data_IF_910224673873
#
_entry.id   IF_910224673873
#
_cell.length_a   1.000
_cell.length_b   1.000
_cell.length_c   1.000
_cell.angle_alpha   90.00
_cell.angle_beta   90.00
_cell.angle_gamma   90.00
#
_symmetry.space_group_name_H-M   'P 1'
#
loop_
_entity.id
_entity.type
_entity.pdbx_description
1 polymer ?
#
# COMPACT_ATOMS: atom_id res chain seq x y z
N UNK A 1 -23.23 -5.12 -1.51
CA UNK A 1 -22.17 -6.49 -1.26
C UNK A 1 -21.07 -5.65 -1.14
N UNK A 2 -20.48 -6.55 0.05
CA UNK A 2 -19.79 -6.19 0.83
C UNK A 2 -17.82 -6.76 0.39
N UNK A 3 -17.12 -5.47 -0.81
CA UNK A 3 -16.28 -6.00 -1.18
C UNK A 3 -15.14 -6.66 -0.04
N UNK A 4 -15.21 -8.00 -0.91
CA UNK A 4 -14.53 -9.02 -0.35
C UNK A 4 -12.67 -8.85 -0.31
N UNK A 5 -12.07 -8.34 0.85
CA UNK A 5 -11.07 -7.61 0.78
C UNK A 5 -10.01 -8.60 0.08
N UNK A 6 -9.00 -8.27 -0.78
CA UNK A 6 -8.09 -9.08 -1.44
C UNK A 6 -7.43 -10.12 -0.79
N UNK A 7 -7.04 -11.30 -1.21
CA UNK A 7 -6.19 -12.33 -0.37
C UNK A 7 -5.00 -11.76 -0.09
N UNK A 8 -4.13 -11.42 0.95
CA UNK A 8 -3.06 -11.26 1.04
C UNK A 8 -2.26 -11.58 1.87
N UNK A 9 -0.91 -11.72 1.65
CA UNK A 9 0.55 -13.07 1.84
C UNK A 9 1.47 -11.69 2.37
N UNK A 10 1.98 -12.61 3.54
CA UNK A 10 2.94 -11.60 4.01
C UNK A 10 4.54 -12.44 3.53
N UNK A 11 5.40 -11.54 2.51
CA UNK A 11 6.35 -12.04 1.72
C UNK A 11 7.49 -11.55 2.67
N UNK A 12 9.07 -12.71 2.75
CA UNK A 12 9.81 -12.27 3.38
C UNK A 12 11.20 -12.68 2.74
N UNK A 13 12.09 -11.81 2.95
CA UNK A 13 13.09 -12.19 2.49
C UNK A 13 14.30 -12.49 3.18
N UNK A 14 14.48 -14.27 2.99
CA UNK A 14 15.37 -14.72 4.11
C UNK A 14 16.94 -14.24 4.51
N UNK A 15 16.97 -13.94 3.39
CA UNK A 15 18.51 -13.01 3.33
C UNK A 15 18.88 -11.46 3.96
N UNK A 16 17.88 -10.79 3.24
CA UNK A 16 17.65 -9.21 3.94
C UNK A 16 17.25 -8.97 4.84
N UNK A 17 16.02 -9.69 5.57
CA UNK A 17 14.97 -9.31 6.02
C UNK A 17 14.05 -8.56 5.39
N UNK A 18 14.19 -8.16 4.61
CA UNK A 18 12.67 -7.56 3.75
C UNK A 18 11.52 -8.02 4.07
N UNK A 19 10.59 -7.19 4.20
CA UNK A 19 9.03 -7.66 4.29
C UNK A 19 8.14 -6.92 3.71
N UNK A 20 7.38 -7.70 2.73
CA UNK A 20 6.00 -6.46 2.45
C UNK A 20 5.11 -7.80 1.99
N UNK A 21 3.63 -7.18 1.91
CA UNK A 21 2.19 -7.99 2.00
C UNK A 21 1.73 -8.08 0.62
N UNK A 22 1.39 -8.68 -0.03
CA UNK A 22 1.36 -8.50 -1.47
C UNK A 22 -0.36 -9.18 -1.72
N UNK A 23 -0.82 -8.58 -2.50
CA UNK A 23 -2.25 -9.37 -3.23
C UNK A 23 -1.56 -11.16 -4.14
N UNK A 24 -2.28 -12.08 -3.39
CA UNK A 24 -1.79 -13.23 -3.53
C UNK A 24 -2.39 -14.80 -3.00
N UNK A 25 -2.51 -15.87 -3.86
CA UNK A 25 -3.45 -16.61 -3.70
C UNK A 25 -2.12 -17.88 -3.29
N UNK A 26 -0.79 -17.59 -3.68
CA UNK A 26 0.45 -18.73 -3.14
C UNK A 26 0.18 -19.18 -1.38
N UNK A 27 0.49 -20.27 -1.19
CA UNK A 27 0.43 -20.84 -0.47
C UNK A 27 2.02 -20.65 0.75
N UNK A 28 1.48 -20.89 1.72
CA UNK A 28 2.86 -20.74 2.88
C UNK A 28 3.79 -21.96 3.08
N UNK A 29 5.13 -20.81 2.94
CA UNK A 29 6.53 -22.01 2.12
C UNK A 29 6.71 -21.45 0.82
N UNK A 30 5.92 -21.46 0.06
CA UNK A 30 6.23 -20.80 -1.34
C UNK A 30 7.38 -20.09 -1.73
N UNK A 31 8.10 -20.48 -2.67
CA UNK A 31 9.73 -19.33 -2.66
C UNK A 31 9.11 -18.70 -3.92
N UNK A 32 9.48 -17.06 -4.05
CA UNK A 32 8.97 -16.63 -5.63
C UNK A 32 11.06 -16.19 -5.41
N UNK A 33 11.46 -16.84 -6.82
CA UNK A 33 12.99 -16.34 -6.93
C UNK A 33 13.30 -14.93 -7.47
N UNK A 34 14.07 -14.39 -7.07
CA UNK A 34 14.26 -13.23 -7.73
C UNK A 34 14.19 -11.63 -7.35
N UNK A 35 12.88 -12.02 -6.39
CA UNK A 35 12.08 -11.08 -6.13
C UNK A 35 11.95 -9.76 -4.85
N UNK A 36 13.38 -9.81 -4.56
CA UNK A 36 13.69 -9.03 -3.41
C UNK A 36 14.18 -7.68 -3.95
N UNK A 37 13.07 -6.65 -3.49
CA UNK A 37 13.75 -5.79 -3.88
C UNK A 37 14.65 -4.68 -3.75
N UNK A 38 15.45 -5.30 -2.45
CA UNK A 38 16.53 -4.55 -1.79
C UNK A 38 17.81 -5.80 -2.06
N UNK A 39 17.72 -6.98 -2.22
CA UNK A 39 18.92 -7.92 -2.52
C UNK A 39 18.79 -8.53 -3.73
N UNK A 40 17.86 -8.67 -4.59
CA UNK A 40 17.23 -9.45 -5.33
C UNK A 40 17.80 -10.90 -4.98
N UNK A 41 17.34 -11.24 -3.86
CA UNK A 41 17.64 -12.13 -3.07
C UNK A 41 16.13 -13.66 -3.45
N UNK A 42 15.46 -14.48 -3.02
CA UNK A 42 14.04 -14.64 -2.79
C UNK A 42 13.61 -14.26 -1.83
N UNK A 43 12.19 -14.27 -1.86
CA UNK A 43 11.01 -14.17 -1.15
C UNK A 43 10.07 -15.32 -0.79
N UNK A 44 10.45 -15.53 0.55
CA UNK A 44 9.19 -16.40 0.73
C UNK A 44 7.91 -16.38 1.42
N UNK A 45 6.91 -16.90 1.43
CA UNK A 45 5.21 -16.52 1.52
C UNK A 45 5.51 -17.37 2.96
N UNK A 46 5.23 -16.02 4.38
CA UNK A 46 5.62 -16.63 5.61
C UNK A 46 4.23 -16.54 6.59
N UNK A 47 3.22 -15.99 5.88
CA UNK A 47 1.99 -15.66 6.39
C UNK A 47 0.66 -15.34 6.07
N UNK A 48 -0.46 -15.37 6.42
CA UNK A 48 -1.87 -15.27 5.52
C UNK A 48 -2.32 -14.35 6.06
N UNK A 49 -2.84 -13.38 5.79
CA UNK A 49 -3.97 -12.45 5.65
C UNK A 49 -2.68 -11.31 6.16
N UNK A 50 -3.53 -9.37 6.00
CA UNK A 50 -3.40 -8.31 6.09
C UNK A 50 -3.27 -8.24 7.81
N UNK A 51 -1.78 -7.59 8.16
CA UNK A 51 -1.93 -7.09 9.33
C UNK A 51 -3.22 -5.91 9.74
N UNK A 52 -2.92 -5.78 11.03
CA UNK A 52 -4.19 -4.71 11.41
C UNK A 52 -4.13 -2.93 10.68
N UNK A 53 -2.62 -2.76 10.94
CA UNK A 53 -2.68 -1.52 9.96
C UNK A 53 -2.66 -1.33 8.65
N UNK A 54 -2.97 -2.59 7.90
CA UNK A 54 -3.14 -2.33 6.31
C UNK A 54 -4.67 -2.95 6.16
N UNK A 55 -5.81 -3.48 6.57
CA UNK A 55 -7.07 -3.81 7.04
C UNK A 55 -7.54 -2.45 6.79
N UNK A 56 -7.39 -1.65 7.36
CA UNK A 56 -8.54 -0.61 7.35
C UNK A 56 -7.80 0.58 6.01
N UNK A 57 -7.03 0.65 5.26
CA UNK A 57 -6.35 1.36 4.60
C UNK A 57 -7.06 0.40 3.32
N UNK A 58 -7.14 -0.61 3.09
CA UNK A 58 -7.72 -1.95 2.17
C UNK A 58 -9.33 -1.59 1.80
N UNK A 59 -10.00 -1.26 3.28
CA UNK A 59 -11.12 -1.11 3.60
C UNK A 59 -12.04 0.09 3.18
N UNK A 60 -11.22 1.29 3.08
CA UNK A 60 -11.69 2.49 2.69
C UNK A 60 -11.69 2.62 1.17
N UNK A 61 -10.04 2.10 0.77
CA UNK A 61 -10.26 1.54 -0.75
C UNK A 61 -11.15 1.03 -1.42
N UNK A 62 -11.23 0.03 -1.22
CA UNK A 62 -12.28 -0.81 -1.40
C UNK A 62 -14.23 -0.61 -1.21
N UNK A 63 -14.02 0.60 -0.66
CA UNK A 63 -16.05 1.27 -0.68
C UNK A 63 -16.00 1.94 -2.13
N UNK A 64 -15.02 2.35 -2.66
CA UNK A 64 -15.23 3.19 -4.05
C UNK A 64 -13.99 2.73 -5.37
N UNK A 65 -13.81 1.82 -5.14
CA UNK A 65 -12.33 1.21 -6.05
C UNK A 65 -12.36 -0.57 -6.24
N UNK A 66 -12.19 -0.94 -7.72
CA UNK A 66 -12.69 -2.35 -6.94
C UNK A 66 -10.58 -2.46 -6.98
N UNK A 67 -9.69 -3.06 -6.14
CA UNK A 67 -8.51 -3.15 -6.30
C UNK A 67 -8.36 -4.83 -7.23
N UNK A 68 -6.99 -4.66 -7.55
CA UNK A 68 -6.71 -5.08 -8.93
C UNK A 68 -5.37 -6.28 -8.00
N UNK A 69 -4.70 -5.13 -7.92
CA UNK A 69 -3.50 -5.64 -7.42
C UNK A 69 -2.69 -4.58 -6.06
N UNK A 70 -2.22 -5.53 -4.61
CA UNK A 70 -1.82 -4.90 -4.04
C UNK A 70 -0.15 -5.02 -3.25
N UNK A 71 0.51 -3.97 -3.11
CA UNK A 71 1.68 -3.89 -2.77
C UNK A 71 2.43 -2.74 -1.29
N UNK A 72 1.97 -3.62 -0.52
CA UNK A 72 2.25 -2.94 0.92
C UNK A 72 3.09 -3.15 2.13
N UNK A 73 4.04 -1.98 2.39
CA UNK A 73 4.78 -2.16 3.29
C UNK A 73 4.21 -1.03 4.61
N UNK A 74 4.75 -0.93 5.61
CA UNK A 74 4.81 -0.61 6.97
C UNK A 74 4.32 1.75 6.38
N UNK A 75 5.34 2.05 5.93
CA UNK A 75 5.83 2.97 5.56
C UNK A 75 4.82 3.63 3.77
N UNK A 76 4.06 2.52 2.86
CA UNK A 76 3.67 3.28 1.67
C UNK A 76 2.49 1.72 1.37
N UNK A 77 1.59 1.60 1.06
CA UNK A 77 0.82 1.51 -0.06
C UNK A 77 0.69 1.14 -1.40
N UNK A 78 0.89 0.35 -2.35
CA UNK A 78 1.10 0.44 -3.18
C UNK A 78 -0.25 -0.26 -3.81
N UNK A 79 -1.36 0.60 -4.92
CA UNK A 79 -2.31 -0.15 -5.25
C UNK A 79 -2.64 -0.14 -6.85
N UNK A 80 -3.11 -1.15 -7.74
CA UNK A 80 -3.76 -1.00 -9.00
C UNK A 80 -4.79 -0.94 -8.44
N UNK A 81 -5.84 -0.16 -9.39
CA UNK A 81 -7.23 -0.10 -8.98
C UNK A 81 -8.05 0.29 -9.62
N UNK A 82 -9.19 -0.32 -10.35
CA UNK A 82 -10.24 0.80 -11.76
C UNK A 82 -11.73 1.39 -10.54
N UNK A 83 -11.96 1.89 -10.96
CA UNK A 83 -13.41 2.78 -11.20
C UNK A 83 -14.48 3.75 -12.14
N UNK A 84 -15.66 2.76 -12.14
CA UNK A 84 -16.67 3.36 -12.90
C UNK A 84 -16.59 5.11 -12.75
N UNK A 85 -16.25 5.43 -11.22
CA UNK A 85 -16.88 6.89 -11.17
C UNK A 85 -15.52 7.92 -10.52
N UNK A 86 -14.11 7.68 -11.14
CA UNK A 86 -12.95 7.87 -10.49
C UNK A 86 -12.82 9.22 -9.97
N UNK A 87 -13.11 10.58 -10.80
CA UNK A 87 -13.15 11.46 -9.61
C UNK A 87 -13.66 12.09 -8.45
N UNK A 88 -14.70 10.90 -8.16
CA UNK A 88 -15.85 11.01 -7.25
C UNK A 88 -15.20 10.05 -6.07
N UNK A 89 -14.66 8.74 -6.61
CA UNK A 89 -13.89 7.83 -5.90
C UNK A 89 -12.86 8.62 -5.10
N UNK A 90 -11.55 9.33 -5.53
CA UNK A 90 -10.73 9.64 -5.58
C UNK A 90 -11.23 10.83 -4.58
N UNK A 91 -11.94 12.14 -4.81
CA UNK A 91 -12.67 12.79 -3.88
C UNK A 91 -12.96 12.32 -2.43
N UNK A 92 -13.48 11.01 -2.15
CA UNK A 92 -13.84 10.49 -1.67
C UNK A 92 -12.81 9.88 -0.42
N UNK A 93 -11.60 9.29 -1.06
CA UNK A 93 -10.71 9.02 -0.30
C UNK A 93 -9.54 10.05 0.37
N UNK A 94 -9.73 11.37 -0.29
CA UNK A 94 -9.17 12.56 0.22
C UNK A 94 -10.05 12.36 1.49
N UNK A 95 -10.92 12.59 1.38
CA UNK A 95 -11.99 13.00 2.89
C UNK A 95 -11.32 11.97 3.90
N UNK A 96 -11.80 10.52 2.79
CA UNK A 96 -11.80 9.44 4.23
C UNK A 96 -10.05 9.74 4.93
N UNK A 97 -9.08 9.59 4.52
CA UNK A 97 -7.69 9.58 4.64
C UNK A 97 -7.41 10.67 5.30
N UNK A 98 -8.08 12.00 5.08
CA UNK A 98 -8.11 13.36 5.57
C UNK A 98 -7.25 13.50 7.34
N UNK A 99 -7.82 12.41 7.87
CA UNK A 99 -7.24 12.48 9.37
C UNK A 99 -7.01 11.14 9.91
N UNK A 100 -5.94 10.36 8.79
CA UNK A 100 -5.68 9.56 8.96
C UNK A 100 -3.95 9.58 8.66
N UNK A 101 -2.94 8.77 8.99
CA UNK A 101 -1.59 8.96 8.63
C UNK A 101 -1.45 8.60 7.27
N UNK A 102 -2.19 8.82 6.10
CA UNK A 102 -1.69 8.51 4.96
C UNK A 102 -2.17 9.41 3.80
N UNK A 103 -1.36 9.95 2.76
CA UNK A 103 -1.59 10.40 2.15
C UNK A 103 -1.85 9.66 0.76
N UNK A 104 -3.46 10.18 -0.19
CA UNK A 104 -3.27 9.05 -1.28
C UNK A 104 -3.10 10.41 -2.66
N UNK A 105 -2.15 9.52 -3.26
CA UNK A 105 -1.36 10.07 -4.31
C UNK A 105 -1.92 9.46 -5.53
N UNK A 106 -2.46 9.55 -6.63
CA UNK A 106 -2.96 8.92 -8.17
C UNK A 106 -2.59 9.41 -8.67
N UNK A 107 -2.13 8.45 -9.70
CA UNK A 107 -1.22 8.48 -11.05
C UNK A 107 -1.79 7.66 -11.92
N UNK A 108 -1.91 8.05 -13.66
CA UNK A 108 -1.74 7.12 -14.54
C UNK A 108 -0.52 6.37 -15.43
N UNK A 109 -0.28 5.19 -15.08
CA UNK A 109 0.72 4.68 -15.51
C UNK A 109 0.68 3.82 -16.79
N UNK A 110 1.02 3.55 -17.93
CA UNK A 110 0.61 2.83 -18.96
C UNK A 110 -1.25 2.26 -18.91
N UNK A 111 -1.50 3.20 -18.45
CA UNK A 111 -3.07 2.65 -19.27
C UNK A 111 -3.81 2.63 -17.67
N UNK A 112 -3.16 2.18 -16.61
CA UNK A 112 -3.76 1.88 -15.35
C UNK A 112 -3.77 2.74 -14.15
N UNK A 113 -4.11 2.62 -13.34
CA UNK A 113 -4.62 3.95 -12.31
C UNK A 113 -4.10 3.19 -11.17
N UNK A 114 -2.90 3.58 -10.89
CA UNK A 114 -2.03 3.75 -9.63
C UNK A 114 -2.21 4.21 -8.63
N UNK A 115 -2.59 3.87 -7.47
CA UNK A 115 -3.00 4.57 -5.93
C UNK A 115 -2.02 4.22 -4.99
N UNK A 116 -1.54 5.38 -5.12
CA UNK A 116 -0.63 5.04 -3.86
C UNK A 116 -0.53 6.16 -2.50
N UNK A 117 -0.56 4.58 -1.25
CA UNK A 117 -1.35 5.70 0.12
C UNK A 117 0.66 5.98 0.63
N UNK A 118 1.14 7.18 0.54
CA UNK A 118 1.83 7.38 1.63
C UNK A 118 1.99 7.44 2.65
N UNK A 119 2.27 7.14 3.86
CA UNK A 119 2.45 7.41 5.15
C UNK A 119 2.86 8.57 5.30
N UNK A 120 2.29 9.33 6.04
CA UNK A 120 2.35 10.93 6.83
C UNK A 120 3.71 10.69 7.79
N UNK A 121 4.89 11.10 7.60
CA UNK A 121 5.64 11.53 8.82
C UNK A 121 5.08 12.28 9.69
N UNK A 122 5.04 11.85 10.78
CA UNK A 122 4.83 13.07 12.06
C UNK A 122 5.86 13.75 12.09
N UNK A 123 6.33 15.08 11.21
CA UNK A 123 7.13 16.05 11.11
C UNK A 123 6.72 16.31 13.19
N UNK A 124 7.19 15.85 14.04
CA UNK A 124 7.71 15.78 15.16
C UNK A 124 8.39 17.85 14.86
N UNK A 125 7.69 18.39 16.05
CA UNK A 125 8.00 19.81 15.88
C UNK A 125 9.11 20.29 16.50
N UNK A 126 10.26 19.52 15.78
CA UNK A 126 11.56 20.08 15.99
C UNK A 126 11.69 21.46 15.10
N UNK A 127 11.62 22.59 16.21
CA UNK A 127 12.49 23.77 15.65
C UNK A 127 12.77 24.01 14.34
N UNK A 128 11.76 24.06 13.33
CA UNK A 128 12.76 25.08 12.19
C UNK A 128 13.17 26.66 12.52
N UNK A 129 13.77 26.73 12.50
CA UNK A 129 13.93 27.98 12.51
C UNK A 129 14.20 28.70 10.90
N UNK A 130 13.54 28.71 10.50
CA UNK A 130 13.44 29.25 9.22
C UNK A 130 14.05 30.50 8.94
N UNK A 131 15.44 30.64 8.57
CA UNK A 131 16.48 31.68 8.26
C UNK A 131 15.83 32.09 7.12
N UNK A 132 15.21 32.81 6.85
CA UNK A 132 15.33 33.58 5.53
C UNK A 132 15.86 34.72 5.48
N UNK A 133 17.15 34.76 4.75
CA UNK A 133 18.30 36.27 4.90
C UNK A 133 17.58 36.91 4.02
N UNK A 134 16.93 37.43 3.95
CA UNK A 134 16.59 38.86 3.12
C UNK A 134 18.35 39.93 2.22
#
# INVERSE_FOLDING_TARGET
>A
MGSKLPPIRKFECMECKYVDYRMSTREVGETVPGDCPRCGGNLQVTAVGAPDWLIRPLELVAQKFDILDVVARPDRIELEVSSRKFPTAFRYLLKAFGGENYLPVMREQEGELRLTLVRRQEVRAGSVLVNVVL
#
